data_IF_502525888641
#
_entry.id   IF_502525888641
#
_cell.length_a   1.000
_cell.length_b   1.000
_cell.length_c   1.000
_cell.angle_alpha   90.00
_cell.angle_beta   90.00
_cell.angle_gamma   90.00
#
_symmetry.space_group_name_H-M   'P 1'
#
loop_
_entity.id
_entity.type
_entity.pdbx_description
1 polymer ?
#
# COMPACT_ATOMS: atom_id res chain seq x y z
N UNK A 1 -15.41 -0.14 17.73
CA UNK A 1 -16.99 0.41 18.78
C UNK A 1 -16.76 -0.44 19.97
N UNK A 2 -17.00 -1.91 19.55
CA UNK A 2 -17.41 -3.00 20.90
C UNK A 2 -16.19 -2.39 22.07
N UNK A 3 -15.15 -2.12 21.58
CA UNK A 3 -13.75 -1.98 22.85
C UNK A 3 -14.06 -0.61 23.49
N UNK A 4 -14.62 0.45 22.86
CA UNK A 4 -15.31 1.56 23.34
C UNK A 4 -16.44 1.55 24.28
N UNK A 5 -17.57 0.65 23.79
CA UNK A 5 -18.93 0.17 24.74
C UNK A 5 -18.23 0.17 26.00
N UNK A 6 -17.14 -1.09 26.05
CA UNK A 6 -16.60 -2.00 26.93
C UNK A 6 -15.89 -0.94 28.10
N UNK A 7 -15.13 0.12 27.28
CA UNK A 7 -14.13 0.99 28.36
C UNK A 7 -15.12 1.64 29.08
N UNK A 8 -16.20 2.57 28.32
CA UNK A 8 -16.94 3.63 28.62
C UNK A 8 -18.22 2.93 30.12
N UNK A 9 -18.40 1.35 29.91
CA UNK A 9 -18.98 0.72 30.86
C UNK A 9 -18.12 0.12 32.20
N UNK A 10 -17.07 0.33 31.78
CA UNK A 10 -16.46 -0.22 32.75
C UNK A 10 -15.52 1.25 33.93
N UNK A 11 -15.21 2.07 33.48
CA UNK A 11 -15.09 3.22 33.87
C UNK A 11 -16.78 3.90 34.45
N UNK A 12 -17.76 3.71 33.86
CA UNK A 12 -18.99 3.70 34.51
C UNK A 12 -19.19 2.72 36.04
N UNK A 13 -19.29 1.34 35.93
CA UNK A 13 -19.05 0.63 36.69
C UNK A 13 -18.25 1.13 38.24
N UNK A 14 -17.33 1.56 37.82
CA UNK A 14 -15.96 1.74 38.72
C UNK A 14 -16.25 3.22 39.58
N UNK A 15 -16.71 4.44 38.65
CA UNK A 15 -16.79 5.89 38.72
C UNK A 15 -17.91 6.00 39.50
N UNK A 16 -19.05 5.69 39.14
CA UNK A 16 -20.86 5.48 39.11
C UNK A 16 -21.12 5.74 41.00
N UNK A 17 -19.53 4.88 41.85
CA UNK A 17 -20.36 4.91 43.19
C UNK A 17 -19.66 6.04 43.96
N UNK A 18 -18.72 6.97 43.16
CA UNK A 18 -17.58 7.75 43.85
C UNK A 18 -18.05 9.06 43.51
N UNK A 19 -18.09 9.15 42.49
CA UNK A 19 -17.39 10.61 41.34
C UNK A 19 -19.41 10.72 40.60
N UNK A 20 -19.96 11.94 41.25
CA UNK A 20 -21.12 12.42 40.50
C UNK A 20 -20.94 12.93 39.11
N UNK A 21 -20.13 12.80 38.75
CA UNK A 21 -19.92 12.87 37.13
C UNK A 21 -20.16 12.11 36.56
N UNK A 22 -20.21 10.76 36.80
CA UNK A 22 -20.38 9.63 35.86
C UNK A 22 -21.82 9.06 36.77
N UNK A 23 -22.86 9.82 36.70
CA UNK A 23 -24.27 9.55 37.62
C UNK A 23 -25.03 9.14 36.45
N UNK A 24 -24.73 9.36 34.54
CA UNK A 24 -25.38 8.30 33.80
C UNK A 24 -24.50 7.56 32.69
N UNK A 25 -24.88 6.52 32.02
CA UNK A 25 -23.88 6.39 31.45
C UNK A 25 -23.53 7.30 30.11
N UNK A 26 -24.35 7.87 29.71
CA UNK A 26 -24.05 9.01 28.73
C UNK A 26 -22.92 9.86 29.20
N UNK A 27 -22.72 10.19 30.22
CA UNK A 27 -21.67 11.04 30.58
C UNK A 27 -20.32 10.59 30.53
N UNK A 28 -19.85 8.51 30.84
CA UNK A 28 -18.73 7.89 30.77
C UNK A 28 -18.95 7.75 29.32
N UNK A 29 -19.86 7.80 28.10
CA UNK A 29 -18.97 7.51 26.56
C UNK A 29 -18.73 9.03 26.20
N UNK A 30 -19.41 10.02 26.77
CA UNK A 30 -18.90 11.39 26.36
C UNK A 30 -17.57 12.08 26.66
N UNK A 31 -16.94 11.30 28.33
CA UNK A 31 -15.98 11.04 28.63
C UNK A 31 -14.53 10.26 27.70
N UNK A 32 -15.57 9.58 27.73
CA UNK A 32 -14.35 7.83 26.77
C UNK A 32 -14.33 8.54 25.24
N UNK A 33 -14.96 9.05 25.02
CA UNK A 33 -14.60 9.79 23.45
C UNK A 33 -14.03 11.16 23.37
N UNK A 34 -14.17 12.01 24.42
CA UNK A 34 -13.21 13.22 24.68
C UNK A 34 -11.85 12.97 25.32
N UNK A 35 -11.96 11.84 25.53
CA UNK A 35 -10.32 11.17 26.12
C UNK A 35 -9.79 10.72 25.22
N UNK A 36 -10.15 10.02 23.86
CA UNK A 36 -9.82 8.90 22.78
C UNK A 36 -8.99 10.00 21.87
N UNK A 37 -9.52 11.27 21.97
CA UNK A 37 -9.65 12.13 20.86
C UNK A 37 -8.47 13.92 21.55
N UNK A 38 -7.50 12.92 22.54
CA UNK A 38 -6.80 14.25 23.34
C UNK A 38 -7.47 15.03 23.87
N UNK A 39 -8.48 15.60 23.65
CA UNK A 39 -9.55 16.64 24.30
C UNK A 39 -9.67 17.02 26.09
N UNK A 40 -9.72 15.63 26.23
CA UNK A 40 -9.72 15.61 27.63
C UNK A 40 -10.87 16.35 28.23
N UNK A 41 -12.46 15.94 28.37
CA UNK A 41 -13.48 16.55 28.97
C UNK A 41 -13.70 16.12 30.05
N UNK A 42 -13.82 17.13 31.02
CA UNK A 42 -14.29 17.17 32.53
C UNK A 42 -13.03 16.57 33.41
N UNK A 43 -12.98 17.96 33.78
CA UNK A 43 -12.05 17.63 35.04
C UNK A 43 -12.54 17.98 36.37
N UNK A 44 -12.67 16.77 37.48
CA UNK A 44 -11.40 15.85 37.57
C UNK A 44 -11.93 14.61 37.30
N UNK A 45 -11.56 13.66 36.28
CA UNK A 45 -11.83 12.71 34.84
C UNK A 45 -12.42 11.51 36.59
N UNK A 46 -11.57 10.31 35.90
CA UNK A 46 -11.92 9.23 36.99
C UNK A 46 -11.09 9.92 38.13
N UNK A 47 -11.57 9.34 39.32
CA UNK A 47 -10.88 9.97 40.28
C UNK A 47 -10.34 8.63 41.34
N UNK A 48 -10.89 7.13 40.79
CA UNK A 48 -10.41 5.99 41.61
C UNK A 48 -9.26 5.68 40.70
N UNK A 49 -8.32 5.45 42.25
CA UNK A 49 -7.38 4.64 41.32
C UNK A 49 -7.08 3.25 40.06
N UNK A 50 -8.34 2.50 40.03
CA UNK A 50 -8.57 1.92 39.14
C UNK A 50 -9.41 2.18 37.84
N UNK A 51 -10.30 3.17 38.53
CA UNK A 51 -10.90 3.97 37.35
C UNK A 51 -9.88 4.92 36.29
N UNK A 52 -8.45 5.73 37.21
CA UNK A 52 -8.02 6.12 36.35
C UNK A 52 -6.70 5.33 35.45
N UNK A 53 -6.37 3.61 36.35
CA UNK A 53 -5.81 3.06 35.35
C UNK A 53 -6.17 2.45 34.07
N UNK A 54 -7.83 2.62 34.44
CA UNK A 54 -8.43 1.70 32.87
C UNK A 54 -8.39 2.92 32.11
N UNK A 55 -9.10 4.39 32.62
CA UNK A 55 -9.15 5.33 31.87
C UNK A 55 -7.56 5.67 31.16
N UNK A 56 -6.86 4.98 31.77
CA UNK A 56 -5.58 5.91 31.20
C UNK A 56 -4.71 4.59 29.88
N UNK A 57 -5.32 3.20 30.01
CA UNK A 57 -5.01 2.01 29.05
C UNK A 57 -5.72 2.78 27.97
N UNK A 58 -6.99 3.26 28.38
CA UNK A 58 -8.60 3.28 27.41
C UNK A 58 -7.64 4.86 26.51
N UNK A 59 -7.28 5.99 27.37
CA UNK A 59 -6.70 7.05 26.26
C UNK A 59 -5.85 6.37 25.47
N UNK A 60 -5.33 5.79 25.93
CA UNK A 60 -4.06 4.66 24.39
C UNK A 60 -4.46 4.50 24.15
N UNK A 61 -5.27 3.61 23.91
CA UNK A 61 -5.85 2.21 23.10
C UNK A 61 -6.52 3.17 21.82
N UNK A 62 -7.38 4.04 22.46
CA UNK A 62 -8.48 4.82 21.90
C UNK A 62 -7.82 5.78 21.04
N UNK A 63 -6.89 6.53 20.72
CA UNK A 63 -6.00 7.15 20.85
C UNK A 63 -5.24 6.99 19.65
N UNK A 64 -4.40 5.93 19.69
CA UNK A 64 -3.82 4.84 19.11
C UNK A 64 -5.07 4.10 18.02
N UNK A 65 -5.82 4.01 18.06
CA UNK A 65 -6.98 3.65 17.23
C UNK A 65 -7.81 4.33 16.08
N UNK A 66 -8.06 5.38 16.85
CA UNK A 66 -8.52 6.36 15.96
C UNK A 66 -7.44 7.35 15.07
N UNK A 67 -6.27 7.42 15.66
CA UNK A 67 -5.29 8.62 14.79
C UNK A 67 -4.45 6.82 13.89
N UNK A 68 -4.49 5.86 14.28
CA UNK A 68 -3.82 5.03 13.56
C UNK A 68 -4.91 4.32 12.36
N UNK A 69 -5.99 4.31 12.33
CA UNK A 69 -7.29 4.27 10.84
C UNK A 69 -6.72 5.20 10.24
N UNK A 70 -6.95 6.50 10.80
CA UNK A 70 -6.58 7.72 9.71
C UNK A 70 -5.52 7.68 9.01
N UNK A 71 -3.95 7.77 9.80
CA UNK A 71 -2.75 7.56 9.26
C UNK A 71 -2.34 5.94 8.17
N UNK A 72 -3.13 5.41 8.78
CA UNK A 72 -3.07 4.36 7.67
C UNK A 72 -3.70 4.15 6.50
N UNK A 73 -5.23 4.94 6.66
CA UNK A 73 -6.11 5.10 5.47
C UNK A 73 -5.35 6.01 4.78
N UNK A 74 -4.45 6.60 4.82
CA UNK A 74 -3.70 8.57 4.12
C UNK A 74 -2.41 7.78 3.43
N UNK A 75 -2.02 6.96 4.33
CA UNK A 75 -0.61 6.16 3.76
C UNK A 75 -0.77 5.15 3.00
N UNK A 76 -1.93 4.36 3.24
CA UNK A 76 -2.49 2.99 2.33
C UNK A 76 -2.98 3.74 0.55
N UNK A 77 -3.52 4.95 0.89
CA UNK A 77 -3.99 5.19 -0.36
C UNK A 77 -3.17 6.29 -1.06
N UNK A 78 -1.47 6.79 -0.30
CA UNK A 78 -0.66 7.94 -1.20
C UNK A 78 0.52 7.40 -0.99
N UNK A 79 0.85 6.23 -0.42
CA UNK A 79 2.64 6.00 0.20
C UNK A 79 2.69 4.61 -0.25
N UNK A 80 1.49 3.74 -0.43
CA UNK A 80 1.47 2.32 -1.02
C UNK A 80 1.78 1.84 -2.37
N UNK A 81 2.96 1.63 -2.83
CA UNK A 81 3.40 1.83 -4.02
C UNK A 81 2.63 0.44 -4.80
N UNK A 82 2.17 -0.66 -3.72
CA UNK A 82 1.72 -1.93 -4.25
C UNK A 82 0.03 -1.32 -5.27
N UNK A 83 -0.51 -0.45 -4.63
CA UNK A 83 -1.58 0.09 -5.07
C UNK A 83 -1.43 0.32 -6.52
N UNK A 84 -0.10 1.12 -7.44
CA UNK A 84 0.07 1.52 -8.38
C UNK A 84 0.11 0.28 -9.35
N UNK A 85 -0.51 0.46 -10.31
CA UNK A 85 -0.90 -0.46 -11.19
C UNK A 85 0.05 -0.38 -12.45
N UNK A 86 0.68 0.70 -12.19
CA UNK A 86 1.97 0.69 -12.97
C UNK A 86 3.23 -0.02 -13.48
N UNK A 87 3.26 -1.14 -12.08
CA UNK A 87 4.33 -2.45 -12.33
C UNK A 87 3.78 -3.01 -13.31
N UNK A 88 2.61 -3.64 -13.22
CA UNK A 88 1.56 -4.89 -14.46
C UNK A 88 2.10 -3.48 -16.03
N UNK A 89 1.88 -2.47 -16.20
CA UNK A 89 2.01 -1.26 -16.99
C UNK A 89 3.60 -1.91 -17.88
N UNK A 90 4.17 -1.32 -16.69
CA UNK A 90 5.97 -1.41 -16.83
C UNK A 90 6.23 -2.74 -17.09
N UNK A 91 5.88 -3.53 -16.84
CA UNK A 91 6.21 -5.22 -16.95
C UNK A 91 5.26 -5.56 -18.50
N UNK A 92 4.41 -5.24 -18.84
CA UNK A 92 4.16 -5.50 -19.77
C UNK A 92 4.61 -4.42 -20.98
N UNK A 93 4.82 -3.22 -20.68
CA UNK A 93 6.24 -2.60 -22.32
C UNK A 93 7.43 -3.11 -22.03
N UNK A 94 7.88 -3.24 -20.94
CA UNK A 94 8.98 -4.20 -21.19
C UNK A 94 8.88 -5.28 -21.78
N UNK A 95 7.99 -6.31 -21.76
CA UNK A 95 7.77 -7.64 -22.40
C UNK A 95 7.48 -7.15 -23.87
N UNK A 96 6.52 -6.18 -24.29
CA UNK A 96 6.56 -5.61 -25.34
C UNK A 96 7.75 -5.17 -26.20
N UNK A 97 8.55 -4.12 -25.41
CA UNK A 97 9.82 -3.65 -25.98
C UNK A 97 10.82 -4.64 -26.38
N UNK A 98 11.24 -5.78 -25.56
CA UNK A 98 11.97 -6.74 -25.37
C UNK A 98 11.82 -7.97 -26.77
N UNK A 99 10.30 -8.21 -26.53
CA UNK A 99 10.07 -8.90 -28.07
C UNK A 99 10.54 -8.07 -29.52
N UNK A 100 10.21 -6.30 -29.32
CA UNK A 100 10.53 -6.07 -30.66
C UNK A 100 11.93 -5.88 -30.92
N UNK A 101 12.71 -6.23 -29.74
CA UNK A 101 14.24 -5.85 -30.05
C UNK A 101 15.05 -6.97 -30.29
N UNK A 102 14.18 -8.31 -30.09
CA UNK A 102 14.88 -9.24 -30.39
C UNK A 102 14.11 -9.96 -31.89
N UNK A 103 12.97 -9.69 -32.19
CA UNK A 103 12.66 -9.49 -33.59
C UNK A 103 13.70 -8.44 -35.06
N UNK A 104 13.89 -7.68 -34.53
CA UNK A 104 14.42 -6.82 -34.77
C UNK A 104 15.86 -7.25 -35.29
N UNK A 105 16.40 -7.70 -34.05
CA UNK A 105 18.11 -8.66 -34.55
C UNK A 105 18.41 -9.31 -35.72
N UNK A 106 16.76 -10.54 -35.53
CA UNK A 106 16.78 -11.10 -36.53
C UNK A 106 16.32 -11.07 -38.10
N UNK A 107 15.69 -9.86 -38.02
CA UNK A 107 15.76 -9.71 -39.15
C UNK A 107 16.86 -9.09 -39.78
N UNK A 108 17.35 -8.32 -39.33
CA UNK A 108 18.74 -7.55 -39.87
C UNK A 108 19.94 -8.71 -40.29
N UNK A 109 19.77 -9.72 -39.14
CA UNK A 109 20.18 -10.94 -39.54
C UNK A 109 20.41 -11.77 -40.88
N UNK A 110 18.93 -11.75 -40.99
CA UNK A 110 17.93 -12.40 -42.12
C UNK A 110 18.24 -11.50 -43.55
N UNK A 111 18.56 -10.27 -43.49
CA UNK A 111 18.44 -9.33 -44.27
C UNK A 111 20.18 -9.62 -44.56
N UNK A 112 21.30 -9.77 -43.73
CA UNK A 112 22.30 -9.54 -44.03
C UNK A 112 22.55 -10.89 -44.91
N UNK A 113 22.28 -11.92 -44.32
CA UNK A 113 22.35 -13.55 -44.94
C UNK A 113 21.69 -13.43 -46.14
N UNK A 114 21.09 -12.78 -46.55
CA UNK A 114 20.07 -12.53 -47.56
C UNK A 114 21.20 -12.06 -48.73
N UNK A 115 21.82 -11.23 -48.38
CA UNK A 115 23.21 -10.17 -49.35
C UNK A 115 23.98 -10.93 -49.31
N UNK A 116 24.44 -11.99 -48.25
CA UNK A 116 25.61 -12.74 -48.43
C UNK A 116 25.33 -13.75 -49.75
N UNK A 117 24.49 -14.48 -49.25
CA UNK A 117 23.96 -15.66 -50.65
C UNK A 117 23.66 -15.13 -51.81
N UNK A 118 23.35 -13.84 -51.88
CA UNK A 118 22.59 -13.52 -53.40
C UNK A 118 24.23 -12.61 -53.76
N UNK A 119 25.37 -12.26 -53.06
CA UNK A 119 26.91 -12.25 -53.63
C UNK A 119 27.54 -12.99 -53.49
N UNK A 120 27.18 -14.57 -53.32
CA UNK A 120 27.71 -15.83 -53.18
C UNK A 120 27.26 -16.40 -54.33
N UNK A 121 25.97 -16.25 -54.55
CA UNK A 121 25.59 -16.52 -56.48
C UNK A 121 25.85 -15.88 -57.47
N UNK A 122 26.25 -14.42 -56.88
CA UNK A 122 26.40 -13.71 -58.19
C UNK A 122 28.08 -14.12 -58.20
N UNK A 123 28.84 -14.33 -57.42
CA UNK A 123 30.28 -14.86 -57.86
C UNK A 123 30.26 -16.11 -58.58
N UNK A 124 29.74 -16.59 -57.64
CA UNK A 124 29.84 -18.51 -58.80
C UNK A 124 29.05 -18.19 -60.28
N UNK A 125 28.14 -17.33 -60.44
CA UNK A 125 27.95 -17.04 -62.04
C UNK A 125 28.84 -16.69 -62.54
N UNK A 126 29.36 -15.68 -62.20
CA UNK A 126 30.62 -14.44 -62.81
C UNK A 126 31.82 -15.71 -63.06
N UNK A 127 32.24 -16.34 -62.13
CA UNK A 127 33.45 -17.56 -62.44
C UNK A 127 32.62 -18.37 -63.49
N UNK A 128 31.66 -19.29 -63.24
CA UNK A 128 30.92 -20.04 -64.50
C UNK A 128 31.28 -19.21 -65.92
N UNK A 129 30.45 -17.87 -65.84
CA UNK A 129 30.76 -17.37 -67.36
C UNK A 129 32.46 -16.53 -67.83
N UNK A 130 33.40 -16.98 -66.68
CA UNK A 130 34.67 -16.61 -67.47
C UNK A 130 35.69 -17.57 -67.37
N UNK A 131 34.96 -18.88 -67.08
CA UNK A 131 35.38 -20.19 -67.77
C UNK A 131 35.79 -20.59 -68.79
N UNK A 132 37.01 -20.69 -69.63
CA UNK A 132 37.16 -21.03 -71.03
C UNK A 132 36.67 -22.25 -71.31
N UNK A 133 35.59 -22.28 -72.20
CA UNK A 133 34.95 -23.44 -73.17
C UNK A 133 35.98 -24.46 -73.71
N UNK A 134 36.63 -24.75 -72.96
CA UNK A 134 37.49 -26.32 -73.61
C UNK A 134 36.79 -27.39 -75.15
#
# INVERSE_FOLDING_TARGET
MVVFLLASLGIYLIEQPVNAQFGRYADALWWSFAAMQTQGANFPGPITPVGMLVGAIWSIIGTVALFGVIIATIYAYYVDPKRRPSSLIIDALQYNLEQMENLSADEVNALRDTVVNYCNARIAAIEKSGQPRS
#
